data_IF_892329055059
#
_entry.id   IF_892329055059
#
_cell.length_a   1.000
_cell.length_b   1.000
_cell.length_c   1.000
_cell.angle_alpha   90.00
_cell.angle_beta   90.00
_cell.angle_gamma   90.00
#
_symmetry.space_group_name_H-M   'P 1'
#
loop_
_entity.id
_entity.type
_entity.pdbx_description
1 polymer ?
#
# COMPACT_ATOMS: atom_id res chain seq x y z
N UNK A 1 55.95 -5.89 -1.85
CA UNK A 1 54.40 -5.61 -1.54
C UNK A 1 53.70 -5.92 -2.63
N UNK A 2 52.76 -6.75 -2.30
CA UNK A 2 51.67 -7.30 -3.41
C UNK A 2 50.27 -6.57 -2.06
N UNK A 3 49.43 -5.72 -3.34
CA UNK A 3 48.13 -5.38 -3.19
C UNK A 3 47.58 -6.44 -2.94
N UNK A 4 46.30 -6.75 -1.83
CA UNK A 4 45.17 -7.95 -1.39
C UNK A 4 44.16 -7.24 -2.18
N UNK A 5 43.85 -7.13 -3.30
CA UNK A 5 42.54 -6.76 -3.76
C UNK A 5 41.41 -8.28 -3.12
N UNK A 6 39.86 -7.80 -2.38
CA UNK A 6 39.64 -8.64 -2.32
C UNK A 6 38.53 -9.27 -2.97
N UNK A 7 38.61 -10.42 -3.55
CA UNK A 7 38.12 -11.02 -4.44
C UNK A 7 36.04 -10.80 -4.54
N UNK A 8 36.00 -10.17 -5.04
CA UNK A 8 34.32 -10.42 -5.41
C UNK A 8 33.67 -11.45 -5.74
N UNK A 9 33.06 -11.85 -4.15
CA UNK A 9 31.87 -13.11 -4.24
C UNK A 9 30.76 -13.01 -4.89
N UNK A 10 31.07 -13.88 -6.44
CA UNK A 10 29.99 -13.95 -7.25
C UNK A 10 28.57 -14.41 -6.25
N UNK A 11 27.41 -14.05 -6.68
CA UNK A 11 26.17 -13.81 -5.96
C UNK A 11 25.96 -15.63 -6.08
N UNK A 12 25.62 -16.33 -5.27
CA UNK A 12 25.50 -17.66 -4.81
C UNK A 12 23.91 -17.81 -6.04
N UNK A 13 24.07 -18.52 -7.17
CA UNK A 13 22.41 -18.96 -8.12
C UNK A 13 22.18 -19.69 -6.41
N UNK A 14 21.15 -19.41 -6.24
CA UNK A 14 19.89 -19.92 -5.44
C UNK A 14 19.18 -21.09 -6.43
N UNK A 15 19.21 -22.21 -6.29
CA UNK A 15 18.46 -23.09 -7.00
C UNK A 15 16.59 -22.86 -6.91
N UNK A 16 16.29 -23.25 -8.09
CA UNK A 16 14.45 -23.19 -8.05
C UNK A 16 13.79 -23.70 -6.89
N UNK A 17 12.45 -22.95 -6.60
CA UNK A 17 11.84 -23.56 -5.10
C UNK A 17 10.61 -24.51 -5.65
N UNK A 18 10.54 -24.87 -4.75
CA UNK A 18 8.56 -25.44 -4.82
C UNK A 18 7.94 -24.85 -4.36
N UNK A 19 6.63 -24.47 -4.78
CA UNK A 19 5.10 -23.98 -4.27
C UNK A 19 4.20 -24.60 -4.73
N UNK A 20 3.76 -24.76 -3.62
CA UNK A 20 2.03 -25.50 -3.90
C UNK A 20 2.17 -26.63 -4.60
N UNK A 21 3.58 -27.46 -4.50
CA UNK A 21 3.89 -28.93 -5.21
C UNK A 21 4.12 -28.24 -6.42
N UNK A 22 4.21 -27.58 -7.27
CA UNK A 22 4.94 -27.11 -8.24
C UNK A 22 5.96 -26.01 -8.32
N UNK A 23 6.71 -26.43 -9.05
CA UNK A 23 8.28 -25.90 -9.47
C UNK A 23 7.62 -24.79 -9.66
N UNK A 24 8.14 -23.31 -9.01
CA UNK A 24 8.13 -21.72 -9.58
C UNK A 24 9.66 -21.48 -9.82
N UNK A 25 10.13 -21.41 -11.46
CA UNK A 25 11.34 -20.46 -11.39
C UNK A 25 11.46 -19.65 -10.52
N UNK A 26 12.58 -19.08 -10.12
CA UNK A 26 12.98 -17.66 -9.27
C UNK A 26 12.73 -16.47 -10.06
N UNK A 27 11.41 -15.79 -10.63
CA UNK A 27 12.23 -14.81 -11.62
C UNK A 27 12.30 -13.25 -10.89
N UNK A 28 13.62 -13.04 -11.58
CA UNK A 28 14.21 -11.69 -11.13
C UNK A 28 13.49 -10.66 -12.19
N UNK A 29 14.10 -9.46 -11.38
CA UNK A 29 13.31 -8.42 -11.56
C UNK A 29 13.03 -8.26 -13.55
N UNK A 30 13.94 -8.83 -14.08
CA UNK A 30 14.04 -8.92 -15.33
C UNK A 30 13.65 -10.37 -16.19
N UNK A 31 12.57 -11.12 -15.31
CA UNK A 31 11.59 -12.04 -16.25
C UNK A 31 10.16 -11.64 -15.52
N UNK A 32 9.92 -10.62 -14.55
CA UNK A 32 8.62 -9.72 -14.36
C UNK A 32 8.37 -8.81 -15.65
N UNK A 33 9.58 -8.75 -16.31
CA UNK A 33 9.84 -7.44 -17.73
C UNK A 33 9.79 -8.50 -18.90
N UNK A 34 9.09 -9.74 -18.35
CA UNK A 34 8.29 -10.68 -20.13
C UNK A 34 7.09 -10.00 -20.12
N UNK A 35 6.41 -8.60 -21.16
CA UNK A 35 5.50 -8.83 -21.46
C UNK A 35 5.42 -10.17 -22.45
N UNK A 36 4.03 -10.49 -22.84
CA UNK A 36 3.98 -11.56 -24.00
C UNK A 36 4.25 -10.60 -25.15
N UNK A 37 4.80 -11.66 -26.04
CA UNK A 37 5.12 -11.08 -27.29
C UNK A 37 3.74 -11.39 -28.07
N UNK A 38 3.03 -10.11 -27.75
CA UNK A 38 1.86 -10.13 -28.66
C UNK A 38 2.65 -8.81 -29.78
N UNK A 39 2.99 -8.79 -31.03
CA UNK A 39 2.92 -8.07 -32.10
C UNK A 39 1.90 -7.47 -32.05
N UNK A 40 1.20 -6.65 -31.14
CA UNK A 40 0.10 -5.45 -31.40
C UNK A 40 1.28 -4.29 -32.30
N UNK A 41 1.86 -4.28 -33.01
CA UNK A 41 1.95 -2.98 -33.85
C UNK A 41 2.20 -1.67 -32.31
N UNK A 42 3.61 -1.31 -31.90
CA UNK A 42 3.79 -0.39 -31.10
C UNK A 42 3.67 0.90 -31.12
N UNK A 43 3.34 0.97 -33.04
CA UNK A 43 2.14 2.08 -33.67
C UNK A 43 0.70 2.14 -33.08
N UNK A 44 0.07 1.62 -31.97
CA UNK A 44 -1.14 1.70 -32.23
C UNK A 44 -1.60 1.53 -30.74
N UNK A 45 -0.98 1.57 -29.86
CA UNK A 45 -1.14 1.47 -28.83
C UNK A 45 -0.71 2.46 -27.34
N UNK A 46 -0.06 3.50 -28.15
CA UNK A 46 0.38 4.94 -27.67
C UNK A 46 0.17 6.56 -28.22
N UNK A 47 -1.11 6.66 -28.24
CA UNK A 47 -1.69 7.74 -28.51
C UNK A 47 -1.12 8.01 -26.52
N UNK A 48 0.64 8.65 -27.00
CA UNK A 48 1.41 9.55 -26.07
C UNK A 48 0.07 10.55 -25.92
N UNK A 49 -0.56 10.63 -25.19
CA UNK A 49 -1.17 12.09 -24.42
C UNK A 49 0.07 12.02 -23.33
N UNK A 50 0.29 13.80 -23.26
CA UNK A 50 1.25 13.56 -22.29
C UNK A 50 0.93 12.92 -20.78
N UNK A 51 1.74 12.88 -19.44
CA UNK A 51 1.33 12.61 -18.94
C UNK A 51 0.27 13.15 -18.41
N UNK A 52 -0.96 12.26 -17.81
CA UNK A 52 -2.84 13.04 -18.28
C UNK A 52 -2.92 14.32 -17.38
N UNK A 53 -1.98 14.60 -16.22
CA UNK A 53 -2.46 15.82 -15.40
C UNK A 53 -1.15 16.44 -15.19
N UNK A 54 -1.37 17.86 -15.44
CA UNK A 54 -0.37 18.34 -14.61
C UNK A 54 0.10 18.86 -13.35
N UNK A 55 -1.34 18.67 -12.49
CA UNK A 55 -1.37 18.88 -11.35
C UNK A 55 -2.79 17.69 -10.67
N UNK A 56 -2.50 17.07 -9.78
CA UNK A 56 -2.94 16.24 -9.22
C UNK A 56 -2.87 16.08 -7.97
N UNK A 57 -3.57 15.94 -6.91
CA UNK A 57 -4.13 15.72 -5.69
C UNK A 57 -3.30 13.93 -4.79
N UNK A 58 -2.18 13.70 -4.09
CA UNK A 58 -1.89 12.89 -3.74
C UNK A 58 -2.46 11.60 -3.01
N UNK A 59 -3.80 11.90 -2.59
CA UNK A 59 -4.66 11.10 -1.30
C UNK A 59 -5.74 11.58 -0.72
N UNK A 60 -5.32 11.39 0.76
CA UNK A 60 -5.79 12.12 1.51
C UNK A 60 -6.26 13.89 1.97
N UNK A 61 -7.82 13.99 1.85
CA UNK A 61 -8.08 15.45 1.54
C UNK A 61 -8.39 15.64 3.28
N UNK A 62 -8.60 16.84 3.67
CA UNK A 62 -9.18 17.62 4.89
C UNK A 62 -10.64 17.10 5.21
N UNK A 63 -10.87 16.38 5.89
CA UNK A 63 -12.62 16.10 6.28
C UNK A 63 -13.22 16.92 6.66
N UNK A 64 -14.48 17.15 6.19
CA UNK A 64 -15.29 18.13 6.96
C UNK A 64 -15.43 18.27 8.32
N UNK A 65 -16.00 19.25 9.44
CA UNK A 65 -16.48 19.11 10.35
C UNK A 65 -17.92 17.91 10.52
N UNK A 66 -18.44 18.41 9.36
CA UNK A 66 -20.01 17.22 9.28
C UNK A 66 -19.33 15.61 9.64
N UNK A 67 -18.16 15.63 8.50
CA UNK A 67 -18.18 14.34 8.73
C UNK A 67 -17.66 13.34 9.57
N UNK A 68 -16.35 14.51 10.58
CA UNK A 68 -15.88 14.30 12.01
C UNK A 68 -16.77 14.30 13.06
N UNK A 69 -18.23 14.72 12.98
CA UNK A 69 -19.09 15.05 14.08
C UNK A 69 -19.85 13.01 13.60
N UNK A 70 -20.04 13.16 12.59
CA UNK A 70 -20.99 12.03 11.98
C UNK A 70 -19.79 10.37 12.09
N UNK A 71 -18.81 10.74 12.18
CA UNK A 71 -18.09 9.53 12.82
C UNK A 71 -17.20 9.72 14.30
N UNK A 72 -17.72 10.39 15.44
CA UNK A 72 -17.87 10.83 16.42
C UNK A 72 -19.07 10.06 16.78
N UNK A 73 -20.17 10.34 16.40
CA UNK A 73 -21.31 9.80 16.73
C UNK A 73 -21.60 8.15 16.49
N UNK A 74 -21.00 7.96 15.67
CA UNK A 74 -20.87 6.06 15.50
C UNK A 74 -19.81 6.05 16.35
N UNK A 75 -18.27 6.29 16.96
CA UNK A 75 -17.91 5.64 17.72
C UNK A 75 -17.82 5.69 19.01
N UNK A 76 -19.63 6.31 19.48
CA UNK A 76 -20.25 6.34 20.77
C UNK A 76 -21.60 5.69 20.56
N UNK A 77 -21.86 5.18 19.29
CA UNK A 77 -22.53 3.75 19.16
C UNK A 77 -24.52 4.93 18.99
N UNK A 78 -24.26 6.32 18.66
CA UNK A 78 -25.24 7.31 18.66
C UNK A 78 -26.10 7.00 16.89
N UNK A 79 -25.23 6.38 16.30
CA UNK A 79 -25.55 6.52 15.09
C UNK A 79 -24.93 4.97 14.43
N UNK A 80 -25.90 4.43 13.31
CA UNK A 80 -25.35 3.00 12.70
C UNK A 80 -24.59 3.20 11.81
N UNK A 81 -24.32 1.35 10.96
CA UNK A 81 -22.83 1.84 10.14
C UNK A 81 -23.17 2.53 9.03
N UNK A 82 -25.02 2.11 8.68
CA UNK A 82 -26.04 2.78 7.84
C UNK A 82 -25.97 4.49 7.48
N UNK A 83 -25.88 4.89 8.39
CA UNK A 83 -25.99 6.18 8.66
C UNK A 83 -24.16 6.51 8.46
N UNK A 84 -23.44 6.18 9.07
CA UNK A 84 -22.42 6.82 8.97
C UNK A 84 -21.56 6.66 7.47
N UNK A 85 -22.22 5.43 6.63
CA UNK A 85 -21.99 5.08 5.19
C UNK A 85 -22.75 5.84 4.45
N UNK A 86 -23.43 6.68 4.57
CA UNK A 86 -24.19 7.96 4.06
C UNK A 86 -23.85 8.89 4.27
N UNK A 87 -23.29 9.30 5.38
CA UNK A 87 -22.53 10.94 5.83
C UNK A 87 -21.31 10.91 4.81
N UNK A 88 -20.23 9.51 5.07
CA UNK A 88 -19.52 9.28 4.05
C UNK A 88 -19.66 9.81 3.00
N UNK A 89 -20.34 9.09 2.04
CA UNK A 89 -20.50 9.13 0.30
C UNK A 89 -21.27 10.31 0.50
N UNK A 90 -22.31 10.87 1.06
CA UNK A 90 -22.12 12.71 0.59
C UNK A 90 -20.58 13.31 0.96
N UNK A 91 -20.02 12.83 2.02
CA UNK A 91 -18.86 13.85 1.83
C UNK A 91 -17.77 13.75 1.15
N UNK A 92 -17.48 12.12 0.16
CA UNK A 92 -17.29 11.83 -0.83
C UNK A 92 -17.58 12.79 -2.36
N UNK A 93 -18.96 12.67 -2.31
CA UNK A 93 -19.45 13.48 -3.10
C UNK A 93 -18.70 14.65 -3.39
N UNK A 94 -19.62 15.32 -2.39
CA UNK A 94 -18.70 17.12 -1.96
C UNK A 94 -17.12 17.05 -2.11
N UNK A 95 -16.51 16.18 -1.94
CA UNK A 95 -14.64 16.37 -2.57
C UNK A 95 -14.98 16.07 -3.99
N UNK A 96 -15.23 15.23 -4.49
CA UNK A 96 -15.84 14.79 -6.00
C UNK A 96 -15.94 16.19 -6.63
N UNK A 97 -16.91 16.67 -6.55
CA UNK A 97 -17.22 18.02 -6.73
C UNK A 97 -16.45 18.89 -6.59
N UNK A 98 -15.89 19.42 -5.81
CA UNK A 98 -14.77 20.06 -5.23
C UNK A 98 -13.46 19.96 -6.28
N UNK A 99 -13.44 18.77 -6.50
CA UNK A 99 -12.27 18.27 -7.38
C UNK A 99 -12.13 18.56 -9.04
N UNK A 100 -13.34 18.54 -9.39
CA UNK A 100 -14.23 18.94 -10.85
C UNK A 100 -14.33 20.68 -11.03
N UNK A 101 -14.56 21.09 -10.05
CA UNK A 101 -14.79 22.96 -9.69
C UNK A 101 -13.68 23.48 -9.81
N UNK A 102 -12.23 22.89 -9.30
CA UNK A 102 -11.18 23.48 -9.20
C UNK A 102 -9.94 23.13 -10.26
N UNK A 103 -10.87 22.16 -11.61
CA UNK A 103 -10.13 21.70 -12.76
C UNK A 103 -9.36 20.32 -12.63
N UNK A 104 -9.62 20.07 -11.40
CA UNK A 104 -8.77 19.16 -11.54
C UNK A 104 -9.09 17.78 -12.75
N UNK A 105 -8.20 16.89 -13.00
CA UNK A 105 -8.41 15.80 -14.02
C UNK A 105 -8.43 14.62 -13.37
N UNK A 106 -8.10 14.15 -12.35
CA UNK A 106 -7.99 12.81 -11.34
C UNK A 106 -8.92 13.16 -10.38
N UNK A 107 -9.28 12.36 -10.05
CA UNK A 107 -10.22 12.29 -8.48
C UNK A 107 -9.75 11.60 -7.59
N UNK A 108 -9.81 11.71 -6.13
CA UNK A 108 -9.98 10.68 -5.13
C UNK A 108 -11.09 10.97 -4.23
N UNK A 109 -11.36 10.09 -3.55
CA UNK A 109 -12.34 10.01 -2.42
C UNK A 109 -11.72 10.69 -1.31
N UNK A 110 -10.72 11.35 -1.05
CA UNK A 110 -10.13 11.93 -0.29
C UNK A 110 -9.93 11.12 1.10
N UNK A 111 -9.56 9.91 0.98
CA UNK A 111 -9.73 8.71 2.02
C UNK A 111 -10.69 8.34 2.98
N UNK A 112 -11.53 9.27 2.91
CA UNK A 112 -12.67 9.66 4.00
C UNK A 112 -13.17 8.11 4.78
N UNK A 113 -13.19 7.16 4.11
CA UNK A 113 -13.86 5.82 4.98
C UNK A 113 -12.47 5.21 5.58
N UNK A 114 -11.62 5.42 5.21
CA UNK A 114 -10.00 5.50 6.08
C UNK A 114 -9.86 6.00 7.79
N UNK A 115 -9.33 5.20 8.24
CA UNK A 115 -8.80 6.31 9.48
C UNK A 115 -7.65 6.40 9.32
N UNK A 116 -6.77 5.47 9.24
CA UNK A 116 -5.46 5.52 8.60
C UNK A 116 -4.99 4.88 7.14
N UNK A 117 -3.98 6.04 6.57
CA UNK A 117 -3.81 4.91 4.75
C UNK A 117 -3.46 3.58 5.16
N UNK A 118 -2.50 3.00 5.87
CA UNK A 118 -1.44 2.02 5.82
C UNK A 118 -2.98 1.20 6.85
N UNK A 119 -3.53 1.33 7.42
CA UNK A 119 -4.60 0.15 8.41
C UNK A 119 -5.56 -0.38 7.53
N UNK A 120 -6.02 0.58 6.81
CA UNK A 120 -7.36 0.41 5.62
C UNK A 120 -7.06 -1.10 5.08
N UNK A 121 -6.02 -1.22 3.97
CA UNK A 121 -5.75 -2.41 3.28
C UNK A 121 -4.90 -3.35 4.35
N UNK A 122 -3.67 -2.97 4.95
CA UNK A 122 -3.27 -4.25 5.37
C UNK A 122 -4.30 -5.20 6.38
N UNK A 123 -5.23 -4.84 7.04
CA UNK A 123 -6.25 -5.47 7.54
C UNK A 123 -6.93 -6.58 7.17
N UNK A 124 -7.28 -5.94 5.72
CA UNK A 124 -8.28 -6.96 4.92
C UNK A 124 -7.38 -8.24 4.41
N UNK A 125 -6.38 -8.18 4.61
CA UNK A 125 -4.94 -9.41 4.28
C UNK A 125 -4.75 -10.17 4.96
N UNK A 126 -5.68 -10.77 5.63
CA UNK A 126 -5.52 -11.73 6.65
C UNK A 126 -5.73 -11.53 8.10
N UNK A 127 -4.90 -11.86 9.05
CA UNK A 127 -4.54 -11.91 10.29
C UNK A 127 -3.51 -10.70 11.16
N UNK A 128 -3.70 -9.38 10.22
CA UNK A 128 -2.57 -8.47 10.25
C UNK A 128 -3.28 -7.39 10.87
N UNK A 129 -2.43 -6.66 11.74
CA UNK A 129 -3.52 -5.63 11.92
C UNK A 129 -1.89 -4.03 12.36
N UNK A 130 -2.01 -2.94 11.91
CA UNK A 130 -1.52 -1.74 11.76
C UNK A 130 -2.11 -0.79 12.94
N UNK A 131 -1.44 -0.56 13.83
CA UNK A 131 -2.28 0.35 14.96
C UNK A 131 -0.86 1.26 15.37
N UNK A 132 -1.03 2.22 16.06
CA UNK A 132 -0.55 3.06 16.78
C UNK A 132 -0.63 2.11 18.46
N UNK A 133 1.01 1.87 18.80
CA UNK A 133 0.83 1.29 20.53
C UNK A 133 0.24 2.59 20.98
N UNK A 134 -0.92 2.01 22.06
CA UNK A 134 -1.41 2.98 23.16
C UNK A 134 -3.32 3.35 22.95
N UNK A 135 -3.77 3.04 22.03
CA UNK A 135 -5.38 3.11 21.78
C UNK A 135 -5.35 4.65 20.56
N UNK A 136 -6.63 5.25 20.31
CA UNK A 136 -6.78 5.78 19.56
C UNK A 136 -6.29 6.92 18.90
N UNK A 137 -4.93 6.89 18.03
CA UNK A 137 -3.81 8.00 17.40
C UNK A 137 -3.38 8.71 18.82
N UNK A 138 -2.77 7.76 19.30
CA UNK A 138 -1.62 9.05 20.36
C UNK A 138 -1.77 10.43 20.65
N UNK A 139 -2.55 11.01 21.51
CA UNK A 139 -3.26 12.09 21.84
C UNK A 139 -1.75 12.99 21.04
N UNK A 140 -2.15 13.97 20.06
CA UNK A 140 -1.15 14.38 19.56
C UNK A 140 -0.28 15.44 20.11
N UNK A 141 0.78 14.41 19.99
CA UNK A 141 1.96 14.68 20.64
C UNK A 141 1.85 16.58 20.53
N UNK A 142 2.39 17.16 21.24
CA UNK A 142 3.00 18.73 21.50
C UNK A 142 3.15 19.31 20.38
N UNK A 143 2.74 20.23 19.66
CA UNK A 143 3.03 20.99 17.88
C UNK A 143 4.32 20.20 17.71
N UNK A 144 4.35 19.56 17.11
CA UNK A 144 6.16 19.73 16.47
C UNK A 144 6.93 18.54 17.16
N UNK A 145 6.26 17.56 18.02
CA UNK A 145 6.68 15.91 18.46
C UNK A 145 5.71 15.21 17.35
N UNK A 146 6.51 14.03 16.75
CA UNK A 146 6.36 12.81 15.94
C UNK A 146 5.68 12.33 16.85
N UNK A 147 4.18 12.07 16.63
CA UNK A 147 3.22 11.34 17.43
C UNK A 147 3.38 9.98 17.56
N UNK A 148 2.79 8.80 18.28
CA UNK A 148 3.21 7.34 18.03
C UNK A 148 3.41 6.82 16.65
N UNK A 149 4.19 6.14 16.54
CA UNK A 149 4.48 5.23 15.63
C UNK A 149 3.87 4.26 15.42
N UNK A 150 3.05 3.64 14.31
CA UNK A 150 2.02 2.48 14.51
C UNK A 150 2.89 1.15 14.32
N UNK A 151 2.58 0.11 14.72
CA UNK A 151 3.16 -1.09 14.63
C UNK A 151 2.19 -1.93 14.18
N UNK A 152 2.64 -2.96 12.99
CA UNK A 152 2.40 -3.79 12.32
C UNK A 152 2.37 -4.96 13.37
N UNK A 153 1.06 -5.71 13.27
CA UNK A 153 0.99 -7.02 13.93
C UNK A 153 0.76 -8.34 13.04
N UNK A 154 1.63 -9.44 13.25
CA UNK A 154 1.34 -10.34 11.70
C UNK A 154 0.93 -12.01 12.40
N UNK A 155 -0.56 -11.98 12.69
CA UNK A 155 -0.34 -13.10 13.69
C UNK A 155 -0.79 -14.21 12.66
N UNK A 156 -1.04 -14.09 11.23
CA UNK A 156 -1.18 -15.22 10.09
C UNK A 156 -0.91 -14.98 9.17
N UNK A 157 -0.72 -15.58 7.83
CA UNK A 157 -0.36 -15.61 6.98
C UNK A 157 -0.81 -14.48 6.06
N UNK A 158 -0.36 -13.62 5.47
CA UNK A 158 -0.72 -12.56 4.43
C UNK A 158 -1.78 -13.47 3.67
N UNK A 159 -2.99 -12.98 3.42
CA UNK A 159 -4.12 -13.64 2.70
C UNK A 159 -5.13 -12.42 1.97
N UNK A 160 -4.66 -12.04 0.70
CA UNK A 160 -6.20 -11.56 0.06
C UNK A 160 -7.42 -12.58 -0.03
N UNK A 161 -8.75 -12.21 0.23
CA UNK A 161 -9.65 -12.83 0.56
C UNK A 161 -10.97 -12.14 -0.69
N UNK A 162 -10.96 -10.50 -0.66
CA UNK A 162 -12.01 -10.62 -1.58
C UNK A 162 -11.22 -8.64 -2.45
N UNK A 163 -11.81 -8.30 -3.16
CA UNK A 163 -11.17 -7.05 -3.77
C UNK A 163 -11.53 -6.05 -2.40
N UNK A 164 -10.34 -5.26 -1.95
CA UNK A 164 -11.00 -4.23 -1.23
C UNK A 164 -11.05 -2.81 -1.80
N UNK A 165 -10.31 -2.23 -2.54
CA UNK A 165 -10.85 -1.30 -3.19
C UNK A 165 -11.32 -1.01 -4.35
N UNK A 166 -12.03 -2.37 -4.88
CA UNK A 166 -13.26 -1.97 -5.92
C UNK A 166 -14.38 -1.35 -5.48
N UNK A 167 -14.69 -1.62 -4.24
CA UNK A 167 -16.08 -0.80 -4.21
C UNK A 167 -15.81 1.15 -4.25
N UNK A 168 -14.61 1.52 -3.66
CA UNK A 168 -14.27 2.71 -3.52
C UNK A 168 -13.49 3.13 -4.58
N UNK A 169 -13.16 2.18 -5.52
CA UNK A 169 -12.72 2.41 -7.17
C UNK A 169 -14.49 3.24 -7.93
N UNK A 170 -15.10 1.69 -7.77
CA UNK A 170 -16.60 1.78 -8.20
C UNK A 170 -17.33 2.81 -7.71
N UNK A 171 -17.56 3.09 -6.47
CA UNK A 171 -18.17 4.77 -6.14
C UNK A 171 -17.67 5.48 -6.28
N UNK A 172 -16.04 6.56 -6.72
CA UNK A 172 -15.33 7.86 -7.34
C UNK A 172 -15.93 7.52 -8.82
N UNK A 173 -15.83 6.06 -9.77
CA UNK A 173 -16.47 6.08 -11.28
C UNK A 173 -18.05 6.46 -11.33
N UNK A 174 -18.56 6.15 -10.69
CA UNK A 174 -20.02 6.96 -10.37
C UNK A 174 -20.51 7.98 -9.96
N UNK A 175 -20.02 8.35 -9.66
CA UNK A 175 -19.93 9.82 -9.01
C UNK A 175 -19.20 11.23 -9.52
N UNK A 176 -18.15 10.89 -10.57
CA UNK A 176 -17.68 12.21 -11.51
C UNK A 176 -17.28 11.70 -12.73
N UNK A 177 -17.08 12.26 -13.30
CA UNK A 177 -16.27 12.47 -15.22
C UNK A 177 -14.87 12.65 -14.94
N UNK A 178 -13.80 12.73 -13.88
CA UNK A 178 -13.14 12.70 -13.79
C UNK A 178 -12.22 11.16 -13.73
N UNK A 179 -10.68 11.09 -13.65
CA UNK A 179 -9.94 9.65 -13.58
C UNK A 179 -9.83 9.41 -12.28
N UNK A 180 -10.44 7.81 -11.77
CA UNK A 180 -10.54 7.97 -10.38
C UNK A 180 -9.03 7.08 -9.95
N UNK A 181 -8.59 7.84 -8.75
CA UNK A 181 -7.64 7.43 -8.13
C UNK A 181 -7.70 6.79 -7.32
N UNK A 182 -6.92 5.36 -7.09
CA UNK A 182 -7.09 4.56 -5.75
C UNK A 182 -5.37 4.50 -5.38
N UNK A 183 -5.46 5.10 -4.21
CA UNK A 183 -4.44 5.24 -3.33
C UNK A 183 -3.98 3.71 -2.12
N UNK A 184 -2.93 2.75 -2.23
CA UNK A 184 -2.38 1.76 -1.70
C UNK A 184 -1.36 2.14 -1.33
N UNK A 185 -1.10 1.64 0.46
CA UNK A 185 0.21 1.40 0.89
C UNK A 185 0.84 0.74 0.02
N UNK A 186 2.43 1.05 0.33
CA UNK A 186 3.84 0.01 -0.42
C UNK A 186 3.69 -1.42 0.20
N UNK A 187 4.30 -1.93 -0.31
CA UNK A 187 4.34 -3.22 0.53
C UNK A 187 5.36 -3.39 1.62
N UNK A 188 6.75 -2.62 1.34
CA UNK A 188 7.65 -2.62 2.18
C UNK A 188 7.42 -2.22 3.50
N UNK A 189 6.31 -1.09 3.21
CA UNK A 189 5.87 -0.49 4.85
C UNK A 189 5.55 -1.05 5.38
N UNK A 190 4.36 -2.60 5.10
CA UNK A 190 4.21 -3.12 6.37
C UNK A 190 5.25 -4.29 6.91
N UNK A 191 6.09 -4.70 6.33
CA UNK A 191 7.67 -5.23 6.56
C UNK A 191 7.95 -4.09 7.73
N UNK A 192 8.51 -2.93 7.54
CA UNK A 192 9.39 -1.84 8.34
C UNK A 192 8.38 -1.56 9.44
N UNK A 193 7.44 -1.97 9.58
CA UNK A 193 6.37 -1.38 10.63
C UNK A 193 5.86 -2.79 11.48
N UNK A 194 6.59 -3.88 11.07
CA UNK A 194 6.60 -5.15 11.55
C UNK A 194 8.00 -5.58 12.12
N UNK A 195 9.08 -5.59 11.25
CA UNK A 195 10.58 -6.35 11.36
C UNK A 195 10.66 -7.94 11.42
N UNK A 196 11.40 -8.77 11.33
CA UNK A 196 11.61 -9.84 10.95
C UNK A 196 10.75 -10.74 12.13
N UNK A 197 11.27 -10.24 13.40
CA UNK A 197 10.80 -11.34 14.30
C UNK A 197 9.44 -11.26 14.36
N UNK A 198 8.43 -9.74 13.82
CA UNK A 198 7.11 -10.24 14.14
C UNK A 198 6.50 -10.87 13.18
N UNK A 199 7.04 -11.01 11.57
CA UNK A 199 7.27 -12.00 10.56
C UNK A 199 7.37 -13.51 10.86
N UNK A 200 8.38 -13.67 11.55
CA UNK A 200 8.66 -15.11 11.99
C UNK A 200 8.00 -15.40 13.02
N UNK A 201 7.45 -14.95 13.54
CA UNK A 201 6.76 -15.50 15.74
C UNK A 201 6.02 -16.27 15.16
N UNK A 202 5.26 -16.31 14.05
CA UNK A 202 3.83 -17.10 14.18
C UNK A 202 3.18 -17.80 12.97
N UNK A 203 3.81 -16.49 11.67
CA UNK A 203 2.99 -17.14 10.34
C UNK A 203 3.88 -18.07 9.16
N UNK A 204 5.04 -17.39 9.88
CA UNK A 204 6.38 -17.52 8.45
C UNK A 204 7.47 -18.36 9.52
N UNK A 205 8.07 -19.27 8.44
CA UNK A 205 9.63 -20.02 8.91
C UNK A 205 10.52 -19.23 8.21
N UNK A 206 10.58 -18.78 6.75
CA UNK A 206 11.29 -17.77 6.42
C UNK A 206 10.69 -16.73 5.25
N UNK A 207 11.58 -15.20 5.76
CA UNK A 207 11.01 -14.07 5.25
C UNK A 207 10.43 -14.25 3.79
N UNK A 208 11.11 -15.08 2.79
CA UNK A 208 10.36 -15.40 1.78
C UNK A 208 9.42 -15.32 0.98
N UNK A 209 8.82 -16.56 1.91
CA UNK A 209 7.43 -17.08 2.17
C UNK A 209 6.79 -15.48 2.01
N UNK A 210 6.99 -14.41 2.99
CA UNK A 210 5.96 -13.30 3.52
C UNK A 210 6.01 -12.68 2.36
N UNK A 211 7.14 -12.39 1.55
CA UNK A 211 7.09 -11.57 0.48
C UNK A 211 6.43 -12.23 -0.32
N UNK A 212 6.28 -13.75 -0.79
CA UNK A 212 5.47 -14.47 -1.86
C UNK A 212 3.96 -14.00 -1.78
N UNK A 213 3.33 -13.81 -0.42
CA UNK A 213 2.27 -14.00 -0.25
C UNK A 213 1.93 -12.37 -0.31
N UNK A 214 2.70 -11.52 0.34
CA UNK A 214 2.88 -9.77 -0.04
C UNK A 214 2.75 -9.93 -1.08
N UNK A 215 3.36 -9.98 -2.52
CA UNK A 215 3.32 -10.08 -3.85
C UNK A 215 2.10 -10.60 -4.69
N UNK A 216 1.70 -11.82 -3.91
CA UNK A 216 0.37 -12.45 -4.50
C UNK A 216 -0.61 -11.21 -3.96
N UNK A 217 -0.90 -11.47 -3.05
CA UNK A 217 -2.02 -10.44 -2.31
C UNK A 217 -1.68 -8.87 -3.06
N UNK A 218 -1.18 -8.35 -2.98
CA UNK A 218 -0.89 -7.02 -3.83
C UNK A 218 -1.21 -7.22 -5.51
N UNK A 219 -0.76 -8.51 -6.26
CA UNK A 219 -1.29 -8.85 -7.76
C UNK A 219 -2.45 -9.00 -7.48
N UNK A 220 -3.16 -10.07 -6.72
CA UNK A 220 -4.88 -10.17 -6.60
C UNK A 220 -5.59 -8.39 -6.80
N UNK A 221 -4.89 -7.90 -6.12
CA UNK A 221 -5.87 -6.35 -5.80
C UNK A 221 -5.83 -5.31 -6.91
N UNK A 222 -4.64 -5.39 -7.47
CA UNK A 222 -4.09 -4.85 -8.81
C UNK A 222 -4.81 -5.43 -10.16
N UNK A 223 -4.78 -6.95 -9.67
CA UNK A 223 -5.95 -7.36 -11.04
C UNK A 223 -7.23 -6.87 -10.86
N UNK A 224 -8.11 -7.07 -10.05
CA UNK A 224 -9.01 -7.10 -9.55
C UNK A 224 -9.71 -5.45 -9.97
N UNK A 225 -8.46 -4.52 -9.72
CA UNK A 225 -8.66 -3.05 -9.76
C UNK A 225 -8.68 -3.28 -11.11
N UNK A 226 -7.65 -3.77 -11.93
CA UNK A 226 -7.89 -3.17 -13.20
C UNK A 226 -8.89 -4.05 -14.37
N UNK A 227 -9.29 -5.11 -13.58
CA UNK A 227 -10.83 -5.91 -14.13
C UNK A 227 -11.87 -4.92 -13.92
N UNK A 228 -12.18 -4.41 -13.21
CA UNK A 228 -12.56 -3.57 -12.71
C UNK A 228 -13.18 -2.15 -13.72
N UNK A 229 -11.85 -1.94 -14.14
CA UNK A 229 -11.60 -0.78 -15.03
C UNK A 229 -10.99 0.56 -14.37
N UNK A 230 -10.49 -0.05 -13.48
CA UNK A 230 -8.91 0.94 -12.79
C UNK A 230 -7.73 1.34 -13.78
N UNK A 231 -7.80 2.61 -13.91
CA UNK A 231 -5.91 2.76 -14.62
C UNK A 231 -5.24 3.63 -14.13
N UNK A 232 -5.43 3.97 -12.99
CA UNK A 232 -4.61 4.59 -11.78
C UNK A 232 -4.91 4.51 -10.75
N UNK A 233 -3.23 3.84 -10.18
CA UNK A 233 -3.23 3.05 -8.68
C UNK A 233 -2.02 3.72 -8.28
N UNK A 234 -2.14 4.57 -7.34
CA UNK A 234 -0.69 4.65 -6.47
C UNK A 234 -0.35 4.19 -5.55
N UNK A 235 0.78 3.83 -5.50
CA UNK A 235 1.08 3.04 -4.08
C UNK A 235 1.84 3.38 -3.47
N UNK A 236 2.02 3.96 -2.44
CA UNK A 236 2.66 4.83 -1.52
C UNK A 236 3.47 4.00 -0.31
N UNK A 237 4.89 3.99 -1.25
CA UNK A 237 6.22 2.85 -0.93
C UNK A 237 7.00 4.35 0.02
N UNK A 238 6.63 4.06 1.43
CA UNK A 238 7.04 5.23 2.35
C UNK A 238 8.14 4.75 3.30
N UNK A 239 8.42 3.50 3.12
CA UNK A 239 9.82 2.69 3.61
C UNK A 239 11.15 3.27 3.64
N UNK A 240 11.09 3.45 1.80
CA UNK A 240 12.30 2.98 0.84
C UNK A 240 13.39 4.31 1.36
N UNK A 241 12.60 5.52 1.54
CA UNK A 241 12.89 7.07 1.46
C UNK A 241 13.97 7.01 2.69
N UNK A 242 13.13 6.19 3.74
CA UNK A 242 13.44 6.04 5.10
C UNK A 242 15.37 5.51 5.21
N UNK A 243 15.08 4.31 4.20
CA UNK A 243 16.37 3.44 4.46
C UNK A 243 17.57 4.50 4.12
N UNK A 244 17.39 5.32 3.25
CA UNK A 244 18.58 6.97 3.41
C UNK A 244 19.11 7.64 5.00
N UNK A 245 18.44 7.18 5.67
CA UNK A 245 18.21 7.83 6.79
C UNK A 245 19.39 7.20 8.10
N UNK A 246 20.57 7.36 8.16
CA UNK A 246 21.30 6.74 9.37
C UNK A 246 20.64 6.44 10.34
N UNK A 247 19.81 6.91 11.06
CA UNK A 247 18.86 6.89 12.26
C UNK A 247 18.48 5.43 12.33
N UNK A 248 17.45 5.56 10.88
CA UNK A 248 16.78 4.67 10.83
C UNK A 248 17.41 3.41 10.52
N UNK A 249 18.65 3.29 9.86
CA UNK A 249 19.18 2.10 9.53
C UNK A 249 19.88 1.53 10.95
N UNK A 250 20.41 2.59 11.32
CA UNK A 250 20.96 1.96 13.27
C UNK A 250 19.74 1.16 13.96
N UNK A 251 18.67 2.08 14.15
CA UNK A 251 17.41 1.07 14.90
C UNK A 251 17.22 0.21 14.24
N UNK A 252 16.83 -0.03 13.31
CA UNK A 252 16.37 -1.45 11.79
C UNK A 252 17.65 -2.40 12.36
N UNK A 253 18.72 -2.29 12.50
CA UNK A 253 20.21 -3.40 12.73
C UNK A 253 20.07 -3.56 13.86
N UNK A 254 19.56 -2.71 15.21
CA UNK A 254 19.36 -3.01 16.58
C UNK A 254 17.89 -3.95 16.68
N UNK A 255 16.78 -3.59 15.87
CA UNK A 255 15.55 -4.50 16.30
C UNK A 255 16.17 -5.93 15.57
N UNK A 256 17.07 -6.03 14.45
CA UNK A 256 17.72 -7.34 14.32
C UNK A 256 17.44 -7.51 12.61
N UNK A 257 16.91 -6.40 12.24
CA UNK A 257 16.37 -6.40 10.56
C UNK A 257 17.45 -6.07 9.48
N UNK A 258 17.38 -6.19 8.51
CA UNK A 258 18.58 -5.86 7.71
C UNK A 258 17.55 -4.90 6.80
N UNK A 259 17.95 -3.73 6.57
CA UNK A 259 17.17 -2.77 5.83
C UNK A 259 17.58 -3.13 4.57
N UNK A 260 18.57 -3.06 4.24
CA UNK A 260 19.58 -3.49 2.89
C UNK A 260 19.07 -4.26 2.45
N UNK A 261 18.99 -5.63 2.49
CA UNK A 261 17.81 -6.83 1.75
C UNK A 261 16.25 -6.58 1.57
N UNK A 262 15.67 -5.60 1.92
CA UNK A 262 14.89 -4.99 1.47
C UNK A 262 14.30 -4.34 0.07
N UNK A 263 15.50 -3.62 0.26
CA UNK A 263 15.85 -3.13 -1.64
C UNK A 263 15.82 -3.87 -2.23
N UNK A 264 16.35 -5.11 -2.59
CA UNK A 264 15.86 -6.51 -3.18
C UNK A 264 15.05 -7.20 -3.21
N UNK A 265 13.68 -6.77 -2.69
CA UNK A 265 12.60 -7.72 -2.58
C UNK A 265 11.48 -7.15 -3.04
#
# INVERSE_FOLDING_TARGET
MRDNVPTQTRPRRLGPRLWNGKIIPRRTVADLIEYPDTQRSLTTMLSHKPPPFHAEHIGSLLRSSKLLDQRAKFARDEIDLTELTKAEDEAIKDALRLQERVGLKLATDGEFRRRSYHSFFYRQLGEISIDTVGGDDAEGGEPGRRGAQPVARINGRVRWRRPVNVPDFEFIRSNTGLVPKITIPGPCALHFRAGDAAVLAHAYTELDEFWDDIVEAFRQELNALGAAGCRYVQIDETAFAKFGDPEVQQWLHARGDDWSALIDK
#
